data_IF_523574250122
#
_entry.id   IF_523574250122
#
_cell.length_a   1.000
_cell.length_b   1.000
_cell.length_c   1.000
_cell.angle_alpha   90.00
_cell.angle_beta   90.00
_cell.angle_gamma   90.00
#
_symmetry.space_group_name_H-M   'P 1'
#
loop_
_entity.id
_entity.type
_entity.pdbx_description
1 polymer ?
#
# COMPACT_ATOMS: atom_id res chain seq x y z
N UNK A 1 -32.37 -4.00 -45.87
CA UNK A 1 -32.31 -3.06 -44.74
C UNK A 1 -31.83 -3.70 -43.70
N UNK A 2 -31.83 -5.29 -42.78
CA UNK A 2 -32.00 -5.36 -41.53
C UNK A 2 -30.29 -6.37 -41.31
N UNK A 3 -29.83 -6.89 -42.74
CA UNK A 3 -28.24 -7.07 -42.80
C UNK A 3 -27.13 -5.75 -42.48
N UNK A 4 -27.72 -4.75 -42.78
CA UNK A 4 -26.84 -3.58 -42.45
C UNK A 4 -27.08 -3.29 -41.05
N UNK A 5 -28.28 -3.25 -40.13
CA UNK A 5 -28.38 -2.99 -38.82
C UNK A 5 -27.84 -3.94 -37.91
N UNK A 6 -28.17 -5.26 -38.68
CA UNK A 6 -27.05 -6.10 -37.90
C UNK A 6 -25.83 -6.46 -37.45
N UNK A 7 -25.16 -6.22 -39.09
CA UNK A 7 -23.90 -5.68 -38.62
C UNK A 7 -23.07 -4.27 -37.83
N UNK A 8 -23.37 -3.56 -38.22
CA UNK A 8 -23.46 -2.10 -37.24
C UNK A 8 -23.76 -2.52 -35.73
N UNK A 9 -25.17 -3.33 -35.65
CA UNK A 9 -25.56 -3.53 -33.80
C UNK A 9 -23.95 -4.69 -33.32
N UNK A 10 -23.60 -5.55 -33.92
CA UNK A 10 -22.45 -6.80 -34.18
C UNK A 10 -21.41 -5.78 -34.28
N UNK A 11 -21.02 -4.78 -34.38
CA UNK A 11 -19.65 -4.02 -34.44
C UNK A 11 -19.79 -3.06 -33.14
N UNK A 12 -21.24 -2.65 -32.59
CA UNK A 12 -21.51 -2.02 -31.19
C UNK A 12 -21.17 -2.71 -30.58
N UNK A 13 -21.32 -4.08 -30.27
CA UNK A 13 -21.16 -5.25 -29.14
C UNK A 13 -19.67 -5.65 -29.13
N UNK A 14 -18.54 -5.86 -29.72
CA UNK A 14 -17.19 -5.78 -30.03
C UNK A 14 -16.58 -4.69 -29.35
N UNK A 15 -17.64 -3.12 -29.32
CA UNK A 15 -16.84 -2.35 -28.70
C UNK A 15 -16.64 -2.23 -27.24
N UNK A 16 -17.44 -3.33 -26.03
CA UNK A 16 -17.27 -3.13 -25.39
C UNK A 16 -16.58 -3.73 -24.27
N UNK A 17 -14.97 -3.86 -24.74
CA UNK A 17 -14.23 -4.40 -23.73
C UNK A 17 -14.09 -4.27 -22.66
N UNK A 18 -13.96 -4.83 -21.77
CA UNK A 18 -14.14 -5.06 -19.76
C UNK A 18 -12.56 -4.16 -19.88
N UNK A 19 -12.12 -3.10 -19.69
CA UNK A 19 -10.62 -2.32 -19.06
C UNK A 19 -10.52 -2.70 -18.06
N UNK A 20 -10.01 -3.65 -17.45
CA UNK A 20 -9.44 -3.99 -16.03
C UNK A 20 -8.35 -3.49 -15.93
N UNK A 21 -8.18 -2.25 -14.89
CA UNK A 21 -6.74 -1.51 -14.27
C UNK A 21 -6.82 -1.92 -13.24
N UNK A 22 -5.75 -3.23 -13.68
CA UNK A 22 -4.84 -3.64 -12.58
C UNK A 22 -3.75 -2.56 -11.66
N UNK A 23 -4.20 -1.61 -10.99
CA UNK A 23 -2.78 -0.78 -10.32
C UNK A 23 -1.77 -1.71 -9.57
N UNK A 24 -1.18 -2.12 -10.44
CA UNK A 24 0.31 -2.88 -10.47
C UNK A 24 1.22 -1.56 -9.20
N UNK A 25 1.87 -1.60 -8.27
CA UNK A 25 2.39 -1.18 -7.75
C UNK A 25 4.00 -1.85 -7.37
N UNK A 26 4.76 -1.01 -8.08
CA UNK A 26 6.35 -1.57 -7.96
C UNK A 26 6.94 -1.17 -6.56
N UNK A 27 7.15 -2.12 -6.01
CA UNK A 27 8.31 -1.79 -4.68
C UNK A 27 9.50 -2.13 -4.96
N UNK A 28 10.17 -0.95 -5.17
CA UNK A 28 11.56 -0.83 -5.20
C UNK A 28 12.36 -1.35 -4.60
N UNK A 29 13.14 -2.50 -4.80
CA UNK A 29 14.35 -3.03 -4.34
C UNK A 29 15.43 -1.59 -3.52
N UNK A 30 15.41 -0.70 -4.76
CA UNK A 30 16.16 0.35 -5.24
C UNK A 30 16.50 1.10 -3.48
N UNK A 31 17.68 1.93 -2.86
CA UNK A 31 17.65 2.45 -1.81
C UNK A 31 16.75 3.70 -2.03
N UNK A 32 16.51 4.23 -1.08
CA UNK A 32 15.46 5.56 -1.16
C UNK A 32 16.80 6.94 -1.51
N UNK A 33 16.62 7.57 -1.74
CA UNK A 33 17.18 8.65 -1.86
C UNK A 33 17.60 8.86 -0.22
N UNK A 34 18.94 9.91 0.01
CA UNK A 34 19.30 10.30 1.69
C UNK A 34 19.04 11.64 1.51
N UNK A 35 18.12 11.90 2.67
CA UNK A 35 17.58 13.28 3.56
C UNK A 35 18.53 13.98 4.21
N UNK A 36 19.42 13.57 4.59
CA UNK A 36 20.62 13.67 5.67
C UNK A 36 21.96 13.28 5.72
N UNK A 37 22.61 14.04 4.81
CA UNK A 37 24.23 13.66 4.67
C UNK A 37 25.18 13.72 5.72
N UNK A 38 25.79 13.23 6.53
CA UNK A 38 27.34 13.54 7.39
C UNK A 38 27.66 14.92 7.42
N UNK A 39 27.40 15.95 7.96
CA UNK A 39 28.27 17.11 7.78
C UNK A 39 29.83 16.90 8.70
N UNK A 40 29.97 15.72 8.60
CA UNK A 40 31.28 15.70 9.49
C UNK A 40 32.52 16.26 8.35
N UNK A 41 32.78 17.20 9.11
CA UNK A 41 34.59 17.52 8.04
C UNK A 41 35.47 16.23 8.74
N UNK A 42 36.31 16.04 7.59
CA UNK A 42 37.65 15.02 7.85
C UNK A 42 38.41 15.57 8.95
N UNK A 43 38.08 15.34 10.14
CA UNK A 43 39.23 15.58 11.29
C UNK A 43 40.81 15.46 10.13
N UNK A 44 41.89 16.26 10.32
CA UNK A 44 43.09 16.97 9.66
C UNK A 44 44.00 15.81 10.89
N UNK A 45 44.47 15.21 10.40
CA UNK A 45 45.00 14.77 9.18
C UNK A 45 44.28 14.31 8.36
N UNK A 46 43.75 14.51 7.08
CA UNK A 46 43.26 13.98 6.29
C UNK A 46 43.74 12.50 5.53
N UNK A 47 43.15 11.54 5.90
CA UNK A 47 43.62 10.50 5.74
C UNK A 47 43.83 9.85 3.53
N UNK A 48 43.18 10.81 3.20
CA UNK A 48 43.53 10.96 1.57
C UNK A 48 42.27 12.15 1.07
N UNK A 49 43.08 12.79 0.25
CA UNK A 49 42.67 14.29 -0.24
C UNK A 49 41.44 14.39 -0.84
N UNK A 50 40.52 14.61 -0.88
CA UNK A 50 39.33 14.57 -1.57
C UNK A 50 38.26 13.11 -1.77
N UNK A 51 38.67 12.22 -1.49
CA UNK A 51 37.95 10.86 -1.90
C UNK A 51 36.85 10.59 -1.09
N UNK A 52 36.70 10.92 0.14
CA UNK A 52 35.54 10.47 0.71
C UNK A 52 34.51 10.82 0.71
N UNK A 53 33.52 10.19 -0.05
CA UNK A 53 32.30 10.45 -0.44
C UNK A 53 31.40 10.53 1.04
N UNK A 54 30.55 11.69 0.71
CA UNK A 54 29.34 11.89 2.39
C UNK A 54 29.11 10.92 2.51
N UNK A 55 29.33 10.00 3.58
CA UNK A 55 28.09 9.36 4.18
C UNK A 55 26.98 9.84 4.51
N UNK A 56 26.02 8.77 4.03
CA UNK A 56 24.48 8.97 4.13
C UNK A 56 24.11 9.02 5.74
N UNK A 57 23.63 9.71 6.56
CA UNK A 57 22.91 9.38 7.46
C UNK A 57 21.53 9.23 7.99
N UNK A 58 20.71 9.47 7.39
CA UNK A 58 19.07 9.10 7.08
C UNK A 58 18.66 9.22 5.72
N UNK A 59 17.91 7.88 5.30
CA UNK A 59 17.53 7.64 4.16
C UNK A 59 15.93 7.80 4.78
N UNK A 60 15.19 8.63 3.23
CA UNK A 60 13.99 8.80 2.98
C UNK A 60 13.34 7.73 3.53
N UNK A 61 11.85 7.60 4.24
CA UNK A 61 10.91 6.78 4.04
C UNK A 61 10.58 6.46 2.82
N UNK A 62 10.42 4.86 2.36
CA UNK A 62 9.62 3.96 1.59
C UNK A 62 8.39 4.43 1.66
N UNK A 63 7.63 4.98 0.46
CA UNK A 63 6.48 5.58 0.31
C UNK A 63 5.10 4.17 0.26
N UNK A 64 6.05 3.23 0.17
CA UNK A 64 5.20 1.69 -0.05
C UNK A 64 5.07 1.27 1.50
N UNK A 65 5.94 1.86 2.43
CA UNK A 65 5.98 1.53 4.05
C UNK A 65 5.09 2.23 5.11
N UNK A 66 4.41 3.10 4.46
CA UNK A 66 3.41 3.57 5.27
C UNK A 66 2.14 3.30 5.66
N UNK A 67 1.31 4.10 6.57
CA UNK A 67 0.54 3.34 6.76
C UNK A 67 -0.91 3.28 6.23
N UNK A 68 -1.63 2.14 5.82
CA UNK A 68 -2.48 1.78 4.69
C UNK A 68 -4.16 2.21 5.51
N UNK A 69 -4.87 2.52 4.55
CA UNK A 69 -6.34 2.44 5.56
C UNK A 69 -7.08 1.03 4.87
N UNK A 70 -7.14 0.50 5.83
CA UNK A 70 -7.88 -0.99 6.49
C UNK A 70 -9.52 -0.52 6.18
N UNK A 71 -10.31 -1.20 5.36
CA UNK A 71 -11.42 -1.71 5.48
C UNK A 71 -12.48 -3.19 5.98
N UNK A 72 -13.53 -2.39 6.91
CA UNK A 72 -13.73 -3.52 7.69
C UNK A 72 -14.93 -4.62 6.58
N UNK A 73 -14.48 -5.57 6.68
CA UNK A 73 -14.91 -6.78 5.71
C UNK A 73 -16.16 -7.53 6.49
N UNK A 74 -15.42 -7.70 7.39
CA UNK A 74 -16.68 -8.48 8.73
C UNK A 74 -16.48 -8.49 10.07
N UNK A 75 -17.41 -8.61 10.49
CA UNK A 75 -17.75 -8.63 12.17
C UNK A 75 -18.14 -9.95 13.05
N UNK A 76 -17.56 -10.73 13.89
CA UNK A 76 -18.03 -11.56 14.49
C UNK A 76 -17.85 -11.57 16.05
N UNK A 77 -18.83 -12.20 16.53
CA UNK A 77 -18.29 -12.45 17.99
C UNK A 77 -18.08 -14.07 18.23
N UNK A 78 -16.96 -13.68 19.14
CA UNK A 78 -15.91 -14.90 19.04
C UNK A 78 -16.91 -15.45 20.25
N UNK A 79 -17.06 -16.71 20.51
CA UNK A 79 -17.59 -17.48 21.63
C UNK A 79 -17.06 -18.09 22.71
N UNK A 80 -15.75 -18.02 22.10
CA UNK A 80 -14.78 -18.04 23.55
C UNK A 80 -14.02 -16.99 24.33
N UNK A 81 -14.15 -15.96 23.88
CA UNK A 81 -13.69 -14.67 24.56
C UNK A 81 -14.67 -13.54 24.62
N UNK A 82 -16.11 -13.84 24.16
CA UNK A 82 -17.03 -12.81 24.36
C UNK A 82 -16.91 -11.38 23.83
N UNK A 83 -15.40 -11.68 23.20
CA UNK A 83 -15.08 -10.04 22.24
C UNK A 83 -15.82 -10.22 21.11
N UNK A 84 -16.32 -8.72 20.91
CA UNK A 84 -16.00 -8.65 18.87
C UNK A 84 -15.15 -8.72 18.40
N UNK A 85 -14.70 -9.79 17.36
CA UNK A 85 -13.96 -9.56 16.49
C UNK A 85 -13.78 -9.06 15.10
N UNK A 86 -13.08 -7.59 14.75
CA UNK A 86 -13.14 -6.93 13.98
C UNK A 86 -11.93 -6.91 12.41
N UNK A 87 -12.69 -7.97 11.59
CA UNK A 87 -11.69 -8.51 10.22
C UNK A 87 -11.80 -7.34 9.16
N UNK A 88 -10.86 -6.48 9.05
CA UNK A 88 -10.15 -5.51 7.96
C UNK A 88 -9.67 -6.37 7.22
N UNK A 89 -10.17 -6.10 5.68
CA UNK A 89 -8.81 -5.53 4.34
C UNK A 89 -8.28 -4.47 4.50
N UNK A 90 -6.81 -4.76 3.95
CA UNK A 90 -5.61 -3.88 4.00
C UNK A 90 -5.65 -3.42 2.98
N UNK A 91 -5.61 -2.07 2.78
CA UNK A 91 -5.59 -1.72 1.21
C UNK A 91 -3.81 -1.92 0.87
N UNK A 92 -3.97 -2.69 -0.16
CA UNK A 92 -3.11 -3.01 -1.20
C UNK A 92 -3.19 -4.37 -1.50
N UNK A 93 -1.65 -4.63 -2.86
CA UNK A 93 -2.17 -6.28 -3.15
C UNK A 93 -1.20 -7.15 -2.13
N UNK A 94 -1.88 -8.13 -2.19
CA UNK A 94 -1.46 -9.45 -1.69
C UNK A 94 -1.53 -8.87 0.24
N UNK A 95 -1.81 -8.44 0.80
CA UNK A 95 -1.47 -7.71 2.02
C UNK A 95 -2.93 -8.22 3.04
N UNK A 96 -2.60 -9.64 3.49
CA UNK A 96 -3.63 -10.29 4.15
C UNK A 96 -4.57 -9.47 5.14
N UNK A 97 -5.81 -9.97 5.48
CA UNK A 97 -6.73 -9.48 6.89
C UNK A 97 -5.97 -9.12 7.67
N UNK A 98 -6.48 -8.31 8.89
CA UNK A 98 -5.68 -7.63 9.72
C UNK A 98 -7.43 -8.09 10.79
N UNK A 99 -7.55 -8.39 12.03
CA UNK A 99 -8.12 -8.90 13.21
C UNK A 99 -7.74 -7.78 14.61
N UNK A 100 -8.91 -7.23 14.38
CA UNK A 100 -8.58 -6.46 15.84
C UNK A 100 -9.64 -6.98 16.82
N UNK A 101 -9.38 -7.24 17.98
CA UNK A 101 -10.78 -7.04 18.91
C UNK A 101 -11.05 -6.00 19.54
N UNK A 102 -12.35 -5.99 19.72
CA UNK A 102 -13.24 -4.84 20.63
C UNK A 102 -14.64 -5.37 21.54
N UNK A 103 -14.11 -4.80 22.50
CA UNK A 103 -15.52 -4.89 23.61
C UNK A 103 -16.81 -4.85 22.97
N UNK A 104 -17.86 -5.94 23.52
CA UNK A 104 -19.08 -5.97 22.74
C UNK A 104 -20.06 -5.10 22.63
N UNK A 105 -19.71 -4.23 23.33
CA UNK A 105 -20.59 -2.64 23.51
C UNK A 105 -20.50 -2.02 22.70
N UNK A 106 -19.05 -2.06 22.07
CA UNK A 106 -18.65 -0.77 20.86
C UNK A 106 -19.13 -1.98 19.57
N UNK A 107 -19.16 -1.20 18.18
CA UNK A 107 -19.07 -1.40 17.20
C UNK A 107 -18.08 -1.23 16.42
N UNK A 108 -17.57 -2.28 15.74
CA UNK A 108 -16.30 -2.00 14.36
C UNK A 108 -16.67 -0.93 14.05
N UNK A 109 -15.37 -0.18 13.61
CA UNK A 109 -15.37 1.15 13.11
C UNK A 109 -15.29 0.64 11.31
N UNK A 110 -15.76 1.21 10.88
CA UNK A 110 -15.88 1.08 9.06
C UNK A 110 -14.64 1.52 8.74
N UNK A 111 -13.51 2.33 8.75
CA UNK A 111 -12.44 2.36 8.29
C UNK A 111 -11.41 2.93 9.11
N UNK A 112 -9.83 2.64 9.38
CA UNK A 112 -9.19 3.05 10.04
C UNK A 112 -7.77 2.70 9.97
N UNK A 113 -6.60 3.63 10.11
CA UNK A 113 -4.90 3.74 9.39
C UNK A 113 -4.86 2.76 10.22
N UNK A 114 -4.32 1.48 9.30
CA UNK A 114 -3.83 0.35 10.01
C UNK A 114 -2.25 0.68 9.71
N UNK A 115 -1.21 -0.42 10.27
CA UNK A 115 0.02 -0.82 9.72
C UNK A 115 -0.20 -1.47 8.47
N UNK A 116 0.59 -1.44 7.46
CA UNK A 116 0.88 -2.46 6.81
C UNK A 116 1.31 -3.72 6.40
#
# INVERSE_FOLDING_TARGET
MYARVIIISCCFLMLASVSYAAGVYYDGTAQTHCTEWSNKRLKWPQTILGKFTAKCRIRAKRLSKGPVVCRLKRDYINSETGERMCVYQRGGFNLGDATVSMPKTEKCLKTYSCKR
#
